data_IF_842569447098
#
_entry.id   IF_842569447098
#
_cell.length_a   1.000
_cell.length_b   1.000
_cell.length_c   1.000
_cell.angle_alpha   90.00
_cell.angle_beta   90.00
_cell.angle_gamma   90.00
#
_symmetry.space_group_name_H-M   'P 1'
#
loop_
_entity.id
_entity.type
_entity.pdbx_description
1 polymer ?
#
# COMPACT_ATOMS: atom_id res chain seq x y z
N UNK A 1 -2.18 16.99 22.53
CA UNK A 1 -2.79 15.37 22.55
C UNK A 1 -4.05 15.11 22.08
N UNK A 2 -3.95 13.77 21.24
CA UNK A 2 -4.52 13.02 20.14
C UNK A 2 -4.48 13.75 18.98
N UNK A 3 -4.68 13.30 17.85
CA UNK A 3 -5.94 12.70 17.23
C UNK A 3 -5.20 11.13 17.46
N UNK A 4 -5.74 9.99 17.57
CA UNK A 4 -5.03 8.64 17.71
C UNK A 4 -4.28 8.42 18.96
N UNK A 5 -4.88 7.88 20.00
CA UNK A 5 -4.44 7.07 20.98
C UNK A 5 -3.26 6.06 20.25
N UNK A 6 -2.27 5.60 20.57
CA UNK A 6 -1.81 4.36 19.95
C UNK A 6 -2.69 3.21 19.94
N UNK A 7 -3.62 2.54 20.98
CA UNK A 7 -4.53 1.57 20.71
C UNK A 7 -5.42 1.48 19.83
N UNK A 8 -5.90 3.34 19.25
CA UNK A 8 -6.91 3.08 18.23
C UNK A 8 -6.10 2.85 16.80
N UNK A 9 -4.67 3.49 17.03
CA UNK A 9 -3.79 3.27 15.27
C UNK A 9 -3.78 2.10 15.39
N UNK A 10 -3.53 1.08 16.06
CA UNK A 10 -3.38 -0.37 16.11
C UNK A 10 -4.58 -0.89 15.89
N UNK A 11 -6.03 -0.57 16.05
CA UNK A 11 -6.87 -1.26 16.17
C UNK A 11 -7.41 -2.34 14.87
N UNK A 12 -7.20 -3.40 14.60
CA UNK A 12 -8.01 -4.01 13.93
C UNK A 12 -9.18 -4.81 14.20
N UNK A 13 -9.83 -3.90 13.25
CA UNK A 13 -11.49 -4.12 13.68
C UNK A 13 -11.78 -3.85 11.60
N UNK A 14 -13.34 -3.92 11.97
CA UNK A 14 -14.20 -3.41 10.57
C UNK A 14 -13.86 -2.71 9.68
N UNK A 15 -13.75 -1.52 10.35
CA UNK A 15 -13.43 -0.44 9.41
C UNK A 15 -12.01 -0.55 8.83
N UNK A 16 -10.62 -0.86 9.43
CA UNK A 16 -9.60 -0.77 9.55
C UNK A 16 -9.16 -2.06 8.47
N UNK A 17 -10.31 -3.06 8.47
CA UNK A 17 -9.77 -4.32 7.53
C UNK A 17 -10.51 -3.93 5.78
N UNK A 18 -11.97 -3.12 5.96
CA UNK A 18 -12.67 -2.24 4.72
C UNK A 18 -11.53 -1.45 4.22
N UNK A 19 -10.97 -0.74 4.78
CA UNK A 19 -10.00 0.70 4.08
C UNK A 19 -8.86 -0.18 3.59
N UNK A 20 -8.43 -1.64 4.56
CA UNK A 20 -7.01 -2.05 3.69
C UNK A 20 -7.53 -3.74 2.75
N UNK A 21 -8.81 -3.28 2.46
CA UNK A 21 -8.42 -4.87 1.43
C UNK A 21 -8.56 -6.04 1.98
N UNK A 22 -8.53 -6.26 3.61
CA UNK A 22 -8.53 -7.37 4.08
C UNK A 22 -9.88 -7.66 4.04
N UNK A 23 -10.38 -8.85 3.49
CA UNK A 23 -11.88 -9.61 2.98
C UNK A 23 -11.75 -11.17 3.91
N UNK A 24 -10.81 -11.37 3.15
CA UNK A 24 -10.65 -12.84 4.02
C UNK A 24 -10.28 -13.45 5.37
N UNK A 25 -10.24 -14.19 5.95
CA UNK A 25 -9.06 -14.68 7.30
C UNK A 25 -7.91 -14.43 7.46
N UNK A 26 -7.23 -14.97 5.87
CA UNK A 26 -5.92 -14.74 6.00
C UNK A 26 -5.43 -13.11 5.90
N UNK A 27 -6.37 -12.50 5.25
CA UNK A 27 -5.37 -11.11 4.94
C UNK A 27 -5.78 -10.08 6.52
N UNK A 28 -6.75 -10.76 6.53
CA UNK A 28 -6.95 -10.20 8.39
C UNK A 28 -6.68 -10.67 9.59
N UNK A 29 -6.02 -12.06 9.40
CA UNK A 29 -4.95 -12.37 9.99
C UNK A 29 -3.61 -11.50 9.99
N UNK A 30 -2.89 -11.58 8.92
CA UNK A 30 -1.94 -10.54 8.73
C UNK A 30 -1.72 -9.44 8.72
N UNK A 31 -3.31 -8.59 8.56
CA UNK A 31 -3.24 -7.07 8.58
C UNK A 31 -3.29 -7.38 10.69
N UNK A 32 -3.85 -7.71 10.94
CA UNK A 32 -3.60 -7.82 12.41
C UNK A 32 -2.50 -7.94 13.34
N UNK A 33 -1.27 -9.06 12.92
CA UNK A 33 0.34 -9.00 12.78
C UNK A 33 0.65 -8.01 12.61
N UNK A 34 0.88 -7.18 10.96
CA UNK A 34 1.03 -5.91 10.85
C UNK A 34 0.95 -5.10 11.65
N UNK A 35 -0.29 -4.68 12.44
CA UNK A 35 -0.63 -4.01 13.21
C UNK A 35 -0.29 -3.77 14.56
N UNK A 36 -0.03 -5.33 14.78
CA UNK A 36 0.21 -5.58 16.08
C UNK A 36 1.79 -5.88 16.20
N UNK A 37 2.59 -5.82 15.30
CA UNK A 37 4.33 -5.64 15.53
C UNK A 37 4.43 -4.33 15.10
N UNK A 38 3.85 -3.57 14.56
CA UNK A 38 4.30 -2.04 14.33
C UNK A 38 4.66 -1.33 15.79
N UNK A 39 5.40 -0.56 15.56
CA UNK A 39 5.86 0.56 16.91
C UNK A 39 4.89 1.40 16.63
N UNK A 40 4.32 1.79 17.81
CA UNK A 40 3.17 2.66 17.55
C UNK A 40 3.41 4.56 17.42
N UNK A 41 5.16 4.62 17.56
CA UNK A 41 5.61 5.88 17.50
C UNK A 41 6.04 6.17 15.51
N UNK A 42 6.87 5.25 15.51
CA UNK A 42 6.76 5.08 13.80
C UNK A 42 5.51 4.83 12.98
N UNK A 43 4.70 4.44 13.54
CA UNK A 43 3.41 4.89 12.61
C UNK A 43 2.59 5.73 12.64
N UNK A 44 2.59 6.87 13.61
CA UNK A 44 2.37 7.97 14.03
C UNK A 44 3.48 8.97 13.22
N UNK A 45 4.62 9.12 13.38
CA UNK A 45 5.33 9.52 12.88
C UNK A 45 4.93 9.60 10.91
N UNK A 46 5.22 8.36 10.74
CA UNK A 46 4.66 7.74 9.37
C UNK A 46 3.64 8.40 8.39
N UNK A 47 2.32 8.45 9.02
CA UNK A 47 1.11 8.77 8.79
C UNK A 47 1.52 10.51 8.60
N UNK A 48 2.25 10.63 9.57
CA UNK A 48 2.15 12.33 9.64
C UNK A 48 3.31 12.76 8.43
N UNK A 49 3.89 12.10 7.79
CA UNK A 49 5.14 12.62 7.10
C UNK A 49 4.60 12.37 5.84
N UNK A 50 3.83 11.27 5.62
CA UNK A 50 3.06 10.93 4.56
C UNK A 50 2.22 11.88 4.20
N UNK A 51 1.13 12.45 4.40
CA UNK A 51 0.38 13.19 4.62
C UNK A 51 0.72 14.80 4.47
N UNK A 52 1.92 14.81 4.99
CA UNK A 52 2.29 16.30 4.54
C UNK A 52 3.74 16.46 3.60
N UNK A 53 3.72 15.12 2.52
CA UNK A 53 4.44 14.87 1.52
C UNK A 53 4.05 15.43 0.10
N UNK A 54 4.59 17.04 0.16
CA UNK A 54 4.80 17.76 -0.92
C UNK A 54 5.67 17.59 -1.83
N UNK A 55 5.61 16.61 -2.84
CA UNK A 55 6.78 16.19 -3.79
C UNK A 55 6.85 17.55 -4.74
N UNK A 56 7.81 18.09 -5.18
CA UNK A 56 7.97 19.11 -6.22
C UNK A 56 8.05 18.73 -7.80
N UNK A 57 9.43 17.17 -7.51
CA UNK A 57 9.75 17.35 -8.95
C UNK A 57 9.71 15.79 -9.42
N UNK A 58 9.59 15.35 -10.51
CA UNK A 58 9.09 13.53 -10.93
C UNK A 58 10.47 13.18 -10.84
N UNK A 59 10.61 12.14 -10.76
CA UNK A 59 11.64 11.07 -10.19
C UNK A 59 11.51 10.11 -11.41
N UNK A 60 12.75 10.32 -12.43
CA UNK A 60 13.41 9.80 -13.40
C UNK A 60 13.14 8.41 -13.57
N UNK A 61 12.29 7.39 -14.92
CA UNK A 61 12.56 6.23 -14.27
C UNK A 61 11.56 5.79 -13.31
N UNK A 62 10.36 6.41 -12.91
CA UNK A 62 9.33 5.79 -11.98
C UNK A 62 8.51 5.08 -12.66
N UNK A 63 8.11 4.00 -12.41
CA UNK A 63 7.31 2.68 -12.57
C UNK A 63 6.41 2.40 -11.79
N UNK A 64 5.04 3.14 -11.51
CA UNK A 64 3.85 3.14 -10.85
C UNK A 64 3.25 1.81 -10.73
N UNK A 65 2.76 0.60 -10.19
CA UNK A 65 1.77 -0.58 -10.19
C UNK A 65 0.84 0.01 -8.67
N UNK A 66 0.04 0.26 -9.17
CA UNK A 66 -1.62 0.26 -8.37
C UNK A 66 -2.77 -0.23 -8.83
N UNK A 67 -3.20 -0.72 -7.36
CA UNK A 67 -4.56 -1.52 -7.23
C UNK A 67 -5.71 -0.69 -8.21
N UNK A 68 -6.97 -0.96 -8.19
CA UNK A 68 -8.05 -0.60 -8.69
C UNK A 68 -8.96 -0.43 -7.75
N UNK A 69 -8.57 -1.15 -6.55
CA UNK A 69 -9.44 -1.19 -5.36
C UNK A 69 -8.80 -0.88 -4.11
N UNK A 70 -8.08 -0.31 -4.07
CA UNK A 70 -6.99 0.96 -3.04
C UNK A 70 -8.27 1.70 -2.60
N UNK A 71 -8.21 1.38 -1.39
CA UNK A 71 -9.58 1.94 -0.11
C UNK A 71 -8.33 3.16 0.46
N UNK A 72 -7.15 2.66 1.11
CA UNK A 72 -6.47 3.93 1.25
C UNK A 72 -5.85 5.13 0.42
N UNK A 73 -5.38 4.68 -0.79
CA UNK A 73 -5.09 5.84 -1.80
C UNK A 73 -5.55 5.39 -2.60
N UNK A 74 -6.58 5.77 -2.65
CA UNK A 74 -7.62 6.18 -3.60
C UNK A 74 -7.37 6.34 -5.19
N UNK A 75 -7.21 5.44 -6.18
CA UNK A 75 -7.06 5.64 -7.78
C UNK A 75 -6.83 7.22 -8.34
N UNK A 76 -8.32 7.64 -7.87
CA UNK A 76 -8.51 9.04 -8.62
C UNK A 76 -7.64 9.87 -8.40
N UNK A 77 -6.82 9.79 -7.55
CA UNK A 77 -5.62 10.47 -6.79
C UNK A 77 -4.30 10.61 -7.45
N UNK A 78 -3.88 9.11 -7.97
CA UNK A 78 -2.95 8.99 -8.57
C UNK A 78 -3.15 8.47 -10.14
N UNK A 79 -1.47 8.23 -10.49
CA UNK A 79 -1.88 8.13 -12.31
C UNK A 79 -0.76 7.28 -12.35
N UNK A 80 -1.13 5.65 -12.28
CA UNK A 80 -0.19 5.09 -12.16
C UNK A 80 -0.19 4.20 -14.04
N UNK A 81 1.40 3.83 -14.14
CA UNK A 81 1.65 2.98 -15.38
C UNK A 81 1.20 1.57 -15.72
N UNK A 82 0.92 1.01 -14.27
CA UNK A 82 0.24 -0.46 -14.34
C UNK A 82 -1.38 -0.07 -13.13
N UNK A 83 -2.63 -0.82 -13.62
CA UNK A 83 -3.45 -1.01 -12.58
C UNK A 83 -3.38 -2.73 -12.68
N UNK A 84 -3.43 -3.16 -11.16
CA UNK A 84 -4.31 -4.04 -10.85
C UNK A 84 -5.72 -3.96 -10.65
N UNK A 85 -6.47 -4.84 -11.80
CA UNK A 85 -7.95 -4.80 -11.52
C UNK A 85 -7.96 -5.67 -10.96
N UNK A 86 -9.58 -5.12 -9.21
CA UNK A 86 -10.06 -6.11 -7.98
C UNK A 86 -8.54 -5.65 -7.18
N UNK A 87 -7.10 -4.77 -7.52
CA UNK A 87 -6.35 -4.67 -6.38
C UNK A 87 -6.77 -4.08 -5.16
N UNK A 88 -6.21 -4.14 -3.81
CA UNK A 88 -6.45 -3.53 -2.59
C UNK A 88 -5.11 -2.85 -2.35
N UNK A 89 -5.07 -2.22 -1.14
CA UNK A 89 -4.35 -2.28 -0.53
C UNK A 89 -2.95 -3.19 0.02
N UNK A 90 -3.21 -4.35 -0.26
CA UNK A 90 -2.57 -5.63 0.46
C UNK A 90 -2.72 -6.38 -0.86
N UNK A 91 -2.29 -5.59 -2.21
CA UNK A 91 -2.49 -6.73 -3.10
C UNK A 91 -0.66 -6.97 -3.75
N UNK A 92 -0.36 -6.68 -2.91
CA UNK A 92 1.63 -7.02 -3.22
C UNK A 92 1.55 -8.81 -2.76
N UNK A 93 0.69 -8.70 -1.63
CA UNK A 93 0.49 -10.12 -0.89
C UNK A 93 -0.59 -10.87 -2.00
N UNK A 94 -1.88 -10.12 -1.91
CA UNK A 94 -2.53 -11.03 -2.26
C UNK A 94 -2.66 -11.39 -4.16
N UNK A 95 -1.97 -10.71 -4.70
CA UNK A 95 -1.30 -11.31 -5.94
C UNK A 95 -0.13 -11.07 -6.61
N UNK A 96 0.46 -11.71 -5.81
CA UNK A 96 1.80 -11.45 -5.32
C UNK A 96 2.82 -12.00 -6.97
N UNK A 97 1.78 -13.12 -7.46
CA UNK A 97 2.29 -13.53 -8.83
C UNK A 97 2.16 -12.76 -10.40
N UNK A 98 1.59 -11.79 -10.11
CA UNK A 98 1.13 -11.17 -11.35
C UNK A 98 1.96 -9.98 -10.66
N UNK A 99 2.09 -9.73 -9.78
CA UNK A 99 2.66 -8.28 -9.59
C UNK A 99 4.63 -8.65 -9.87
N UNK A 100 4.97 -9.52 -9.23
CA UNK A 100 6.40 -10.41 -9.46
C UNK A 100 6.27 -10.85 -11.30
N UNK A 101 5.43 -10.98 -11.63
CA UNK A 101 5.41 -11.20 -12.74
C UNK A 101 5.91 -10.00 -14.05
N UNK A 102 4.87 -9.09 -13.66
CA UNK A 102 5.49 -7.18 -13.95
C UNK A 102 6.43 -6.90 -13.45
N UNK A 103 7.00 -6.95 -12.60
CA UNK A 103 8.09 -6.22 -12.16
C UNK A 103 9.70 -7.19 -12.73
N UNK A 104 9.27 -8.44 -12.95
CA UNK A 104 10.67 -9.58 -14.01
C UNK A 104 10.33 -9.04 -15.50
N UNK A 105 9.21 -8.65 -16.10
CA UNK A 105 8.69 -8.32 -17.38
C UNK A 105 9.48 -6.67 -17.59
N UNK A 106 9.86 -5.78 -16.81
CA UNK A 106 10.22 -4.70 -16.37
C UNK A 106 11.88 -4.70 -16.28
N UNK A 107 12.31 -5.13 -15.52
CA UNK A 107 13.31 -5.26 -14.97
C UNK A 107 13.98 -5.69 -16.11
N UNK A 108 13.73 -6.96 -16.98
CA UNK A 108 14.67 -7.11 -18.29
C UNK A 108 14.08 -6.78 -19.32
N UNK A 109 13.52 -6.19 -19.53
CA UNK A 109 13.02 -4.76 -20.55
C UNK A 109 14.43 -3.81 -20.46
N UNK A 110 14.15 -3.27 -18.88
CA UNK A 110 15.86 -2.10 -18.79
C UNK A 110 16.93 -2.93 -19.30
N UNK A 111 17.45 -3.82 -19.13
CA UNK A 111 18.55 -4.74 -18.85
C UNK A 111 18.83 -4.61 -20.51
N UNK A 112 17.61 -4.97 -21.58
CA UNK A 112 17.83 -5.08 -22.92
C UNK A 112 18.22 -3.59 -23.49
N UNK A 113 17.84 -2.94 -22.77
CA UNK A 113 18.05 -1.71 -23.51
C UNK A 113 19.12 -0.55 -23.57
N UNK A 114 19.96 -0.77 -22.39
CA UNK A 114 21.52 -0.81 -22.26
C UNK A 114 22.54 -1.15 -23.40
#
# INVERSE_FOLDING_TARGET
>A
MSPLSAPLLKSANRITYGYFGADTPELKTLLKKILHDTDSKFLKWALIRMSGWDRKEKVENLFHIHGSADKLIPIVIVKPDIVIEGGGHLMVYAQADQISKILNDRLTTIHSAE
#
